data_IF_631200633850
#
_entry.id   IF_631200633850
#
_cell.length_a   1.000
_cell.length_b   1.000
_cell.length_c   1.000
_cell.angle_alpha   90.00
_cell.angle_beta   90.00
_cell.angle_gamma   90.00
#
_symmetry.space_group_name_H-M   'P 1'
#
loop_
_entity.id
_entity.type
_entity.pdbx_description
1 polymer ?
#
# COMPACT_ATOMS: atom_id res chain seq x y z
N UNK A 1 63.80 -29.89 8.56
CA UNK A 1 63.27 -28.15 8.84
C UNK A 1 61.69 -28.09 8.09
N UNK A 2 60.51 -28.77 8.41
CA UNK A 2 59.19 -28.62 7.93
C UNK A 2 58.68 -27.95 8.84
N UNK A 3 58.11 -26.47 7.75
CA UNK A 3 56.97 -25.53 8.61
C UNK A 3 55.37 -26.00 7.78
N UNK A 4 54.82 -26.86 9.19
CA UNK A 4 53.59 -26.95 8.95
C UNK A 4 52.55 -25.61 9.06
N UNK A 5 52.29 -25.06 7.96
CA UNK A 5 50.89 -24.27 7.97
C UNK A 5 49.88 -24.14 7.78
N UNK A 6 49.38 -24.29 9.14
CA UNK A 6 48.00 -24.01 9.78
C UNK A 6 46.87 -23.05 8.91
N UNK A 7 46.57 -23.78 7.87
CA UNK A 7 45.20 -23.02 6.71
C UNK A 7 44.33 -22.89 7.84
N UNK A 8 43.65 -21.70 8.25
CA UNK A 8 42.94 -21.25 9.31
C UNK A 8 41.45 -20.98 8.05
N UNK A 9 40.32 -21.73 8.25
CA UNK A 9 39.13 -21.69 7.02
C UNK A 9 38.15 -20.82 8.11
N UNK A 10 38.15 -19.44 8.13
CA UNK A 10 37.33 -18.67 8.84
C UNK A 10 35.69 -18.85 7.82
N UNK A 11 34.85 -19.62 8.26
CA UNK A 11 33.55 -19.52 8.19
C UNK A 11 33.08 -18.83 8.14
N UNK A 12 32.65 -17.22 7.55
CA UNK A 12 32.15 -16.23 7.84
C UNK A 12 30.62 -16.37 7.13
N UNK A 13 30.01 -16.51 8.66
CA UNK A 13 28.31 -16.64 8.32
C UNK A 13 28.35 -14.88 7.95
N UNK A 14 27.39 -15.07 6.83
CA UNK A 14 26.66 -14.29 6.32
C UNK A 14 25.50 -14.72 6.40
N UNK A 15 25.39 -13.13 7.78
CA UNK A 15 24.17 -12.99 8.44
C UNK A 15 23.06 -11.99 7.15
N UNK A 16 22.21 -12.63 6.73
CA UNK A 16 21.59 -11.90 5.52
C UNK A 16 20.42 -11.65 6.60
N UNK A 17 20.58 -10.05 6.57
CA UNK A 17 19.51 -9.39 7.88
C UNK A 17 18.63 -9.04 6.60
N UNK A 18 17.95 -9.61 5.96
CA UNK A 18 16.18 -9.30 6.10
C UNK A 18 15.62 -8.10 6.41
N UNK A 19 16.28 -7.29 6.16
CA UNK A 19 15.06 -5.56 6.36
C UNK A 19 13.72 -6.07 6.71
N UNK A 20 12.93 -6.31 7.63
CA UNK A 20 11.41 -6.37 7.41
C UNK A 20 11.02 -5.50 7.02
N UNK A 21 10.18 -5.36 5.83
CA UNK A 21 9.29 -4.47 5.31
C UNK A 21 8.70 -3.90 6.42
N UNK A 22 8.51 -2.86 6.68
CA UNK A 22 7.71 -1.95 8.10
C UNK A 22 6.55 -1.84 7.27
N UNK A 23 5.24 -2.48 7.82
CA UNK A 23 4.38 -2.25 7.31
C UNK A 23 3.41 -0.83 8.09
N UNK A 24 2.94 -0.44 6.87
CA UNK A 24 2.20 1.20 7.89
C UNK A 24 1.28 0.59 9.10
N UNK A 25 1.51 1.46 10.07
CA UNK A 25 -0.06 1.36 11.25
C UNK A 25 -1.07 2.68 10.90
N UNK A 26 -0.64 3.47 10.56
CA UNK A 26 -1.56 4.45 9.74
C UNK A 26 -1.85 5.40 8.64
N UNK A 27 -3.21 5.37 7.51
CA UNK A 27 -2.79 6.10 6.48
C UNK A 27 -4.15 6.99 6.99
N UNK A 28 -3.69 7.79 5.65
CA UNK A 28 -5.26 8.66 5.66
C UNK A 28 -6.48 7.57 4.79
N UNK A 29 -7.95 8.00 5.53
CA UNK A 29 -8.95 7.40 4.63
C UNK A 29 -10.27 8.40 4.74
N UNK A 30 -10.01 8.14 3.72
CA UNK A 30 -11.58 9.15 2.94
C UNK A 30 -12.27 8.42 1.86
N UNK A 31 -13.38 7.52 1.62
CA UNK A 31 -14.33 6.80 0.57
C UNK A 31 -15.03 8.07 -0.18
N UNK A 32 -15.08 7.14 -1.45
CA UNK A 32 -16.70 8.19 -2.18
C UNK A 32 -17.64 8.19 -1.62
N UNK A 33 -17.94 7.74 -0.38
CA UNK A 33 -19.30 7.68 0.22
C UNK A 33 -19.38 8.78 1.23
N UNK A 34 -17.98 9.39 1.57
CA UNK A 34 -17.84 10.26 2.41
C UNK A 34 -17.65 11.79 1.98
N UNK A 35 -17.82 11.71 0.50
CA UNK A 35 -18.21 13.29 0.01
C UNK A 35 -17.37 13.55 -0.63
N UNK A 36 -16.93 14.71 -0.21
CA UNK A 36 -16.16 15.98 -1.35
C UNK A 36 -14.88 15.81 -0.57
N UNK A 37 -14.89 15.35 0.63
CA UNK A 37 -13.49 15.65 1.56
C UNK A 37 -12.05 14.99 0.75
N UNK A 38 -12.43 13.74 -0.13
CA UNK A 38 -11.04 13.54 -0.67
C UNK A 38 -10.49 13.92 -1.51
N UNK A 39 -11.22 15.01 -2.23
CA UNK A 39 -10.37 15.95 -3.08
C UNK A 39 -10.09 17.19 -2.64
N UNK A 40 -10.53 17.27 -1.03
CA UNK A 40 -9.93 18.44 -0.61
C UNK A 40 -8.19 18.33 -0.35
N UNK A 41 -7.15 19.79 -1.05
CA UNK A 41 -5.95 19.20 -0.80
C UNK A 41 -5.37 19.65 0.45
N UNK A 42 -6.83 20.62 1.71
CA UNK A 42 -6.00 20.68 3.21
C UNK A 42 -6.28 19.63 3.53
N UNK A 43 -5.36 17.77 4.08
CA UNK A 43 -5.12 16.75 4.34
C UNK A 43 -5.70 16.35 5.75
N UNK A 44 -5.60 17.86 6.48
CA UNK A 44 -6.23 18.00 8.01
C UNK A 44 -7.41 17.87 8.44
N UNK A 45 -8.42 17.68 7.34
CA UNK A 45 -9.84 17.50 7.28
C UNK A 45 -10.24 15.86 6.91
N UNK A 46 -8.98 15.44 6.53
CA UNK A 46 -9.19 14.14 6.08
C UNK A 46 -9.05 12.82 7.28
N UNK A 47 -9.78 11.79 7.49
CA UNK A 47 -9.72 11.01 8.53
C UNK A 47 -8.23 10.36 8.43
N UNK A 48 -7.63 9.66 9.88
CA UNK A 48 -6.89 9.02 9.72
C UNK A 48 -7.33 7.53 10.22
N UNK A 49 -7.19 6.43 9.68
CA UNK A 49 -7.33 5.32 9.81
C UNK A 49 -6.11 4.37 10.50
N UNK A 50 -6.81 4.02 11.07
CA UNK A 50 -5.28 2.51 12.25
C UNK A 50 -5.49 1.09 10.87
N UNK A 51 -4.44 1.14 10.08
CA UNK A 51 -3.82 -0.19 9.62
C UNK A 51 -4.70 -1.59 10.22
N UNK A 52 -4.99 -1.70 11.45
CA UNK A 52 -5.06 -2.86 12.12
C UNK A 52 -6.52 -2.94 11.86
N UNK A 53 -7.14 -2.35 11.69
CA UNK A 53 -9.41 -2.08 11.77
C UNK A 53 -9.50 -2.18 10.54
N UNK A 54 -8.65 -2.71 9.29
CA UNK A 54 -9.17 -3.23 7.78
C UNK A 54 -9.68 -4.75 8.39
N UNK A 55 -10.39 -5.17 7.68
CA UNK A 55 -11.06 -6.63 7.89
C UNK A 55 -9.82 -7.50 7.42
N UNK A 56 -9.39 -8.29 8.42
CA UNK A 56 -8.23 -9.62 8.13
C UNK A 56 -8.60 -10.14 7.20
N UNK A 57 -7.96 -10.78 6.17
CA UNK A 57 -8.31 -11.51 4.92
C UNK A 57 -7.28 -12.63 5.62
N UNK A 58 -8.06 -13.93 5.83
CA UNK A 58 -7.31 -15.00 6.06
C UNK A 58 -6.59 -16.04 4.95
N UNK A 59 -6.76 -15.12 3.63
CA UNK A 59 -6.06 -16.01 2.36
C UNK A 59 -5.14 -15.41 1.55
N UNK A 60 -4.76 -14.11 2.65
CA UNK A 60 -3.42 -13.67 1.95
C UNK A 60 -2.00 -13.69 2.95
N UNK A 61 -1.07 -14.08 2.17
CA UNK A 61 0.25 -13.66 3.18
C UNK A 61 1.05 -12.05 2.50
N UNK A 62 -0.64 -11.10 2.39
CA UNK A 62 0.14 -9.83 1.79
C UNK A 62 0.11 -9.06 2.68
N UNK A 63 1.11 -8.20 2.38
CA UNK A 63 1.56 -7.02 3.53
C UNK A 63 0.16 -5.66 3.36
N UNK A 64 0.38 -5.36 4.37
CA UNK A 64 -0.32 -4.50 4.59
C UNK A 64 0.24 -2.99 3.78
N UNK A 65 -0.55 -1.84 3.26
CA UNK A 65 0.00 -0.55 2.44
C UNK A 65 -1.05 0.22 2.47
N UNK A 66 -0.77 1.56 2.43
CA UNK A 66 -0.88 2.93 2.15
C UNK A 66 -1.82 2.50 0.57
N UNK A 67 -2.78 3.35 0.22
CA UNK A 67 -3.52 3.27 -0.99
C UNK A 67 -3.66 4.59 -1.12
N UNK A 68 -3.63 5.15 -2.57
CA UNK A 68 -4.42 6.72 -3.00
C UNK A 68 -5.26 5.96 -4.90
N UNK A 69 -6.56 6.25 -4.61
CA UNK A 69 -6.94 5.75 -6.31
C UNK A 69 -7.64 6.98 -6.41
N UNK A 70 -7.24 7.25 -7.71
CA UNK A 70 -7.78 8.62 -8.26
C UNK A 70 -8.93 7.80 -9.68
N UNK A 71 -9.65 8.69 -9.81
CA UNK A 71 -10.63 8.49 -11.47
C UNK A 71 -11.19 9.28 -11.61
N UNK A 72 -11.91 9.50 -12.64
CA UNK A 72 -13.08 10.63 -13.04
C UNK A 72 -14.23 9.62 -13.45
N UNK A 73 -15.36 9.95 -12.46
CA UNK A 73 -16.98 9.72 -12.60
C UNK A 73 -17.65 10.26 -13.17
N UNK A 74 -18.60 10.39 -13.87
CA UNK A 74 -19.58 11.39 -15.36
C UNK A 74 -18.71 12.66 -15.06
N UNK A 75 -17.46 13.03 -15.56
CA UNK A 75 -16.97 14.02 -15.60
C UNK A 75 -16.24 14.68 -14.33
N UNK A 76 -16.32 14.21 -13.16
CA UNK A 76 -15.72 14.29 -12.21
C UNK A 76 -14.61 13.74 -11.53
N UNK A 77 -13.89 14.36 -10.99
CA UNK A 77 -12.43 13.68 -10.07
C UNK A 77 -13.22 12.86 -8.93
N UNK A 78 -12.52 11.69 -9.04
CA UNK A 78 -13.12 11.10 -7.34
C UNK A 78 -11.29 10.48 -6.89
N UNK A 79 -11.43 10.36 -5.79
CA UNK A 79 -10.70 10.22 -4.89
C UNK A 79 -10.68 9.72 -3.76
N UNK A 80 -9.94 8.25 -3.46
CA UNK A 80 -10.09 7.45 -2.70
C UNK A 80 -8.90 7.30 -2.18
N UNK A 81 -9.08 7.28 -0.49
CA UNK A 81 -7.45 7.03 0.45
C UNK A 81 -8.19 5.71 1.34
N UNK A 82 -6.93 4.55 2.12
CA UNK A 82 -7.13 3.93 2.91
C UNK A 82 -5.94 2.97 3.32
N UNK A 83 -5.88 2.36 4.40
CA UNK A 83 -5.19 0.71 4.18
C UNK A 83 -5.91 -0.54 3.62
N UNK A 84 -4.95 -0.97 3.22
CA UNK A 84 -5.29 -2.15 2.24
C UNK A 84 -4.09 -3.46 2.21
N UNK A 85 -4.49 -4.29 2.24
CA UNK A 85 -3.46 -5.35 1.29
C UNK A 85 -2.84 -5.17 0.41
N UNK A 86 -1.82 -5.57 -0.16
CA UNK A 86 -1.02 -5.85 -1.36
C UNK A 86 -1.56 -6.70 -2.44
N UNK A 87 -1.93 -7.32 -1.54
CA UNK A 87 -2.98 -8.12 -3.00
C UNK A 87 -4.15 -8.70 -2.34
N UNK A 88 -5.29 -9.00 -3.26
CA UNK A 88 -6.55 -9.24 -2.89
C UNK A 88 -7.09 -10.52 -4.23
N UNK A 89 -7.60 -11.36 -3.63
CA UNK A 89 -7.99 -12.42 -5.12
C UNK A 89 -6.90 -12.78 -5.85
N UNK A 90 -5.67 -13.51 -5.20
CA UNK A 90 -4.64 -13.98 -6.43
C UNK A 90 -3.96 -12.51 -6.98
N UNK A 91 -4.51 -10.87 -7.04
CA UNK A 91 -3.74 -10.63 -8.01
C UNK A 91 -3.44 -8.66 -7.03
N UNK A 92 -2.76 -8.05 -7.81
CA UNK A 92 -2.24 -6.96 -7.07
C UNK A 92 -3.98 -5.43 -6.69
N UNK A 93 -3.42 -5.18 -5.31
CA UNK A 93 -4.80 -4.40 -4.74
C UNK A 93 -5.35 -3.22 -6.40
N UNK A 94 -4.34 -2.71 -6.89
CA UNK A 94 -4.36 -1.59 -8.15
C UNK A 94 -5.55 -2.63 -8.94
N UNK A 95 -5.10 -3.35 -9.32
CA UNK A 95 -6.19 -4.27 -10.35
C UNK A 95 -7.00 -5.22 -9.99
N UNK A 96 -6.98 -5.08 -8.72
CA UNK A 96 -8.22 -5.67 -7.76
C UNK A 96 -9.27 -4.17 -7.98
N UNK A 97 -9.19 -3.44 -7.07
CA UNK A 97 -9.87 -2.40 -7.60
C UNK A 97 -9.95 -1.80 -8.68
N UNK A 98 -9.31 -1.73 -10.25
CA UNK A 98 -9.64 -1.65 -11.51
C UNK A 98 -10.89 -2.22 -12.06
N UNK A 99 -10.61 -4.01 -11.52
CA UNK A 99 -11.98 -4.91 -12.17
C UNK A 99 -12.83 -4.29 -11.10
N UNK A 100 -13.25 -4.27 -9.68
CA UNK A 100 -14.23 -4.30 -9.21
C UNK A 100 -15.08 -2.73 -9.21
N UNK A 101 -14.26 -1.69 -9.28
CA UNK A 101 -14.77 -0.52 -9.16
C UNK A 101 -14.11 0.56 -10.22
N UNK A 102 -13.43 0.11 -10.92
CA UNK A 102 -12.89 1.22 -11.88
C UNK A 102 -13.65 0.81 -13.58
N UNK A 103 -13.62 -0.22 -13.48
CA UNK A 103 -13.93 -0.77 -14.64
C UNK A 103 -15.47 -0.77 -15.17
N UNK A 104 -16.02 0.24 -14.70
CA UNK A 104 -17.81 0.29 -14.71
C UNK A 104 -17.96 1.73 -15.98
N UNK A 105 -19.37 1.82 -16.57
CA UNK A 105 -19.41 2.65 -17.61
C UNK A 105 -19.22 4.64 -16.59
N UNK A 106 -18.76 4.68 -17.67
CA UNK A 106 -18.42 6.34 -17.35
C UNK A 106 -17.56 7.01 -16.39
N UNK A 107 -16.89 6.22 -16.76
CA UNK A 107 -14.92 6.04 -15.30
C UNK A 107 -14.01 5.77 -16.38
N UNK A 108 -13.52 6.82 -16.02
CA UNK A 108 -11.78 6.90 -16.87
C UNK A 108 -11.05 7.04 -16.22
N UNK A 109 -9.81 7.75 -16.49
CA UNK A 109 -8.26 8.18 -15.68
C UNK A 109 -8.17 7.58 -14.77
N UNK A 110 -8.30 6.47 -14.50
CA UNK A 110 -7.87 5.60 -13.30
C UNK A 110 -6.92 5.68 -12.99
N UNK A 111 -5.96 5.90 -11.84
CA UNK A 111 -4.96 5.55 -11.19
C UNK A 111 -5.09 5.03 -9.73
N UNK A 112 -3.93 4.34 -9.60
CA UNK A 112 -3.64 3.85 -7.95
C UNK A 112 -2.14 3.90 -8.00
N UNK A 113 -2.51 3.83 -6.73
CA UNK A 113 -0.90 4.49 -5.95
C UNK A 113 -0.68 3.59 -4.62
N UNK A 114 0.28 2.65 -4.43
CA UNK A 114 0.32 2.03 -3.20
C UNK A 114 1.81 3.09 -2.57
N UNK A 115 2.06 3.07 -1.12
CA UNK A 115 2.91 3.37 -0.44
C UNK A 115 3.15 2.39 1.22
N UNK A 116 4.05 2.85 1.48
CA UNK A 116 4.38 1.56 2.55
C UNK A 116 4.40 1.95 4.31
N UNK A 117 4.76 3.24 3.81
CA UNK A 117 5.59 4.42 5.40
C UNK A 117 4.06 4.79 5.79
N UNK A 118 3.97 4.90 7.13
CA UNK A 118 2.58 5.90 7.93
C UNK A 118 2.17 7.01 7.10
N UNK A 119 1.35 7.43 6.49
CA UNK A 119 0.29 8.83 6.31
C UNK A 119 1.24 8.62 4.96
N UNK A 120 1.90 7.73 3.96
CA UNK A 120 2.89 8.32 2.95
C UNK A 120 1.28 8.59 2.00
N UNK A 121 -0.33 8.10 2.21
CA UNK A 121 -1.02 8.53 0.66
C UNK A 121 -1.64 9.91 0.76
N UNK A 122 -0.37 10.57 1.30
CA UNK A 122 -0.98 11.96 1.53
C UNK A 122 -1.07 13.37 0.41
N UNK A 123 -0.64 12.72 -0.92
CA UNK A 123 -0.38 13.89 -1.92
C UNK A 123 -2.11 13.47 -2.90
N UNK A 124 -2.69 14.41 -3.66
CA UNK A 124 -3.36 14.28 -4.48
C UNK A 124 -2.89 14.91 -5.11
N UNK A 125 -2.53 13.73 -5.97
CA UNK A 125 -1.82 14.08 -7.67
C UNK A 125 -0.95 14.84 -7.85
#
# INVERSE_FOLDING_TARGET
MAKIVTVLFTIGAVAVLSAAKKEPTECYHCSLIDGTRCNDPDLSKITKQSCSDIPTNKNTTSDVVCYTVTATWLGHPITERGCYYTEMEGEDVCSYFYRTEANVPFTYDYTCKLCYDDLCNDKPR
#
